data_IF_635785144598
#
_entry.id   IF_635785144598
#
_cell.length_a   1.000
_cell.length_b   1.000
_cell.length_c   1.000
_cell.angle_alpha   90.00
_cell.angle_beta   90.00
_cell.angle_gamma   90.00
#
_symmetry.space_group_name_H-M   'P 1'
#
loop_
_entity.id
_entity.type
_entity.pdbx_description
1 polymer ?
#
# COMPACT_ATOMS: atom_id res chain seq x y z
N UNK A 1 18.48 41.15 -16.82
CA UNK A 1 18.14 40.11 -15.99
C UNK A 1 16.96 39.26 -15.72
N UNK A 2 16.44 38.16 -16.06
CA UNK A 2 15.20 37.71 -16.01
C UNK A 2 15.56 37.06 -14.32
N UNK A 3 14.61 37.31 -13.14
CA UNK A 3 14.72 36.95 -12.42
C UNK A 3 13.86 35.43 -12.25
N UNK A 4 14.46 34.66 -12.88
CA UNK A 4 13.92 32.78 -12.60
C UNK A 4 13.82 32.33 -11.06
N UNK A 5 12.32 32.87 -10.87
CA UNK A 5 11.73 32.59 -9.49
C UNK A 5 12.07 30.68 -9.25
N UNK A 6 12.65 30.50 -7.88
CA UNK A 6 13.03 29.13 -7.61
C UNK A 6 11.30 28.22 -8.30
N UNK A 7 12.32 27.16 -8.97
CA UNK A 7 11.03 26.21 -8.95
C UNK A 7 10.19 26.13 -7.31
N UNK A 8 8.75 26.37 -7.62
CA UNK A 8 8.06 25.82 -6.42
C UNK A 8 8.43 24.93 -6.09
N UNK A 9 9.12 24.61 -4.86
CA UNK A 9 9.47 23.20 -4.46
C UNK A 9 8.20 21.81 -4.28
N UNK A 10 8.90 21.10 -5.30
CA UNK A 10 7.92 19.99 -5.55
C UNK A 10 7.71 19.15 -4.40
N UNK A 11 6.62 19.07 -3.67
CA UNK A 11 5.93 18.31 -2.94
C UNK A 11 5.83 16.80 -3.01
N UNK A 12 5.85 16.39 -4.08
CA UNK A 12 5.26 14.85 -4.14
C UNK A 12 5.73 14.11 -5.49
N UNK A 13 5.71 13.28 -5.80
CA UNK A 13 5.95 12.38 -6.99
C UNK A 13 5.06 11.13 -6.85
N UNK A 14 4.10 10.85 -7.74
CA UNK A 14 3.55 9.37 -8.05
C UNK A 14 3.82 9.10 -9.61
N UNK A 15 3.90 7.38 -9.68
CA UNK A 15 4.23 6.54 -10.95
C UNK A 15 3.36 5.25 -10.70
N UNK A 16 2.18 5.40 -11.04
CA UNK A 16 1.15 3.59 -11.19
C UNK A 16 1.09 3.32 -12.35
N UNK A 17 1.36 1.93 -12.08
CA UNK A 17 0.65 1.36 -13.49
C UNK A 17 -0.78 1.09 -13.25
N UNK A 18 -1.38 1.44 -14.58
CA UNK A 18 -2.90 0.93 -14.72
C UNK A 18 -3.38 -0.09 -14.18
N UNK A 19 -4.28 -0.72 -12.93
CA UNK A 19 -4.14 -2.33 -12.81
C UNK A 19 -5.07 -2.79 -13.53
N UNK A 20 -6.29 -2.00 -14.41
CA UNK A 20 -6.89 -3.37 -15.43
C UNK A 20 -6.13 -3.54 -16.85
N UNK A 21 -5.18 -2.66 -16.85
CA UNK A 21 -4.74 -2.43 -18.54
C UNK A 21 -3.25 -2.27 -18.65
N UNK A 22 -2.07 -3.68 -18.73
CA UNK A 22 -0.30 -3.39 -18.66
C UNK A 22 0.38 -2.57 -19.80
N UNK A 23 -0.34 -2.61 -20.70
CA UNK A 23 -0.42 -1.37 -21.89
C UNK A 23 -0.86 -0.25 -21.78
N UNK A 24 -1.56 0.44 -21.17
CA UNK A 24 -1.83 1.61 -20.85
C UNK A 24 -0.74 2.21 -20.67
N UNK A 25 -0.54 3.71 -20.64
CA UNK A 25 0.19 4.82 -20.17
C UNK A 25 -0.21 4.57 -18.16
N UNK A 26 1.55 4.60 -17.42
CA UNK A 26 1.39 4.71 -16.55
C UNK A 26 0.95 6.24 -15.93
N UNK A 27 0.11 6.26 -14.62
CA UNK A 27 -0.26 7.39 -14.41
C UNK A 27 1.02 8.19 -13.23
N UNK A 28 1.75 8.82 -13.87
CA UNK A 28 3.45 9.39 -13.91
C UNK A 28 3.37 11.01 -14.35
N UNK A 29 3.56 11.66 -12.75
CA UNK A 29 3.28 13.17 -12.51
C UNK A 29 3.72 13.62 -11.26
N UNK A 30 4.18 15.04 -11.65
CA UNK A 30 4.62 15.00 -9.82
C UNK A 30 3.76 16.21 -9.34
N UNK A 31 4.10 16.77 -8.10
CA UNK A 31 3.50 18.08 -7.59
C UNK A 31 4.21 19.00 -7.62
N UNK A 32 3.61 20.26 -7.56
CA UNK A 32 4.36 21.49 -6.71
C UNK A 32 3.52 21.93 -5.83
N UNK A 33 3.91 22.89 -5.01
CA UNK A 33 3.48 23.62 -3.65
C UNK A 33 1.74 23.36 -3.59
N UNK A 34 0.95 22.61 -2.34
CA UNK A 34 -0.09 22.32 -2.54
C UNK A 34 -0.74 23.76 -2.12
N UNK A 35 -1.98 23.47 -2.75
CA UNK A 35 -3.55 24.58 -2.01
C UNK A 35 -3.05 24.73 -0.78
N UNK A 36 -3.20 23.25 -0.30
CA UNK A 36 -3.54 23.01 1.16
C UNK A 36 -3.01 21.64 1.50
N UNK A 37 -2.94 21.50 3.24
CA UNK A 37 -2.22 20.15 3.71
C UNK A 37 -3.59 20.22 4.83
N UNK A 38 -3.95 18.59 5.21
CA UNK A 38 -4.82 18.04 5.99
C UNK A 38 -4.46 16.61 6.02
N UNK A 39 -4.15 16.99 8.08
CA UNK A 39 -3.29 16.29 8.68
C UNK A 39 -4.24 15.94 9.69
N UNK A 40 -4.37 14.76 10.05
CA UNK A 40 -4.73 14.01 11.81
C UNK A 40 -3.98 13.40 12.50
N UNK A 41 -3.43 14.25 13.17
CA UNK A 41 -2.55 13.74 14.82
C UNK A 41 -3.14 12.91 15.47
N UNK A 42 -4.62 12.72 15.64
CA UNK A 42 -5.42 12.29 16.13
C UNK A 42 -6.41 10.92 15.59
N UNK A 43 -6.70 9.82 16.44
CA UNK A 43 -7.26 8.87 15.55
C UNK A 43 -8.76 9.82 15.43
N UNK A 44 -9.42 10.47 16.20
CA UNK A 44 -10.92 10.61 15.92
C UNK A 44 -11.00 12.02 14.72
N UNK A 45 -9.47 12.62 14.74
CA UNK A 45 -9.36 13.34 13.57
C UNK A 45 -9.27 12.36 12.07
N UNK A 46 -8.80 11.32 12.15
CA UNK A 46 -8.48 10.23 10.89
C UNK A 46 -9.61 10.53 10.08
N UNK A 47 -10.79 10.15 10.21
CA UNK A 47 -12.51 10.01 9.55
C UNK A 47 -13.06 11.55 8.93
N UNK A 48 -12.51 12.26 9.55
CA UNK A 48 -13.08 14.29 8.73
C UNK A 48 -11.99 14.64 8.07
N UNK A 49 -10.45 13.84 8.30
CA UNK A 49 -9.00 14.29 6.92
C UNK A 49 -9.96 13.52 5.73
N UNK A 50 -10.32 11.95 6.32
CA UNK A 50 -10.55 11.56 4.54
C UNK A 50 -12.17 11.66 3.68
N UNK A 51 -12.77 12.11 4.80
CA UNK A 51 -14.00 12.77 4.32
C UNK A 51 -13.75 14.45 3.40
N UNK A 52 -13.01 15.39 4.12
CA UNK A 52 -12.43 16.20 3.52
C UNK A 52 -11.66 15.89 2.33
N UNK A 53 -10.62 15.05 1.93
CA UNK A 53 -10.04 14.48 0.82
C UNK A 53 -10.91 13.96 0.08
N UNK A 54 -12.07 13.44 0.55
CA UNK A 54 -12.99 12.87 -0.46
C UNK A 54 -13.43 14.14 -1.16
N UNK A 55 -14.25 15.20 -0.13
CA UNK A 55 -14.52 15.78 -1.21
C UNK A 55 -13.78 16.98 -1.71
N UNK A 56 -12.09 17.15 -1.96
CA UNK A 56 -11.88 18.20 -2.87
C UNK A 56 -11.37 17.27 -3.98
N UNK A 57 -11.27 15.79 -3.72
CA UNK A 57 -11.10 15.40 -5.04
C UNK A 57 -12.68 15.15 -5.90
N UNK A 58 -13.58 15.16 -5.16
CA UNK A 58 -15.33 15.79 -5.95
C UNK A 58 -15.32 16.58 -6.63
N UNK A 59 -14.28 17.84 -6.50
CA UNK A 59 -14.59 18.97 -6.63
C UNK A 59 -12.74 19.28 -7.79
N UNK A 60 -12.67 17.88 -8.02
CA UNK A 60 -11.67 18.15 -9.26
C UNK A 60 -10.20 18.02 -8.76
N UNK A 61 -9.90 18.37 -7.25
CA UNK A 61 -8.26 18.16 -6.81
C UNK A 61 -7.75 17.06 -6.73
N UNK A 62 -6.46 17.46 -6.52
CA UNK A 62 -5.48 16.35 -6.65
C UNK A 62 -5.29 15.91 -5.44
N UNK A 63 -5.26 14.88 -4.68
CA UNK A 63 -5.27 14.86 -3.32
C UNK A 63 -3.74 13.48 -2.85
N UNK A 64 -2.81 13.66 -2.73
CA UNK A 64 -1.62 12.92 -2.71
C UNK A 64 -0.91 12.75 -1.06
N UNK A 65 -1.07 11.85 -0.61
CA UNK A 65 -0.92 11.64 0.95
C UNK A 65 -0.86 10.11 1.06
N UNK A 66 -0.90 9.71 2.24
CA UNK A 66 -0.75 8.26 3.40
C UNK A 66 -1.98 8.29 4.45
N UNK A 67 -1.74 6.78 4.86
CA UNK A 67 -2.56 6.92 6.09
C UNK A 67 -1.78 5.78 6.51
N UNK A 68 -1.67 5.88 8.08
CA UNK A 68 -0.72 5.26 8.72
C UNK A 68 -1.24 3.86 9.10
N UNK A 69 -0.89 3.02 9.54
CA UNK A 69 -0.76 1.91 10.23
C UNK A 69 -1.91 1.94 11.66
N UNK A 70 -0.71 2.64 12.49
CA UNK A 70 -1.66 3.50 13.36
C UNK A 70 -3.41 3.89 13.55
N UNK A 71 -3.37 4.53 12.14
CA UNK A 71 -5.14 4.86 11.62
C UNK A 71 -6.17 3.71 12.06
N UNK A 72 -6.08 2.60 12.29
CA UNK A 72 -7.01 1.56 12.47
C UNK A 72 -7.71 2.03 13.41
N UNK A 73 -7.11 2.39 14.56
CA UNK A 73 -8.35 2.46 15.65
C UNK A 73 -9.28 3.52 15.15
N UNK A 74 -9.25 4.04 14.14
CA UNK A 74 -10.41 5.26 13.61
C UNK A 74 -11.83 4.49 13.16
N UNK A 75 -11.30 3.24 12.86
CA UNK A 75 -12.25 2.28 11.93
C UNK A 75 -12.68 1.66 12.69
N UNK A 76 -12.47 0.68 13.38
CA UNK A 76 -12.79 -0.14 14.66
C UNK A 76 -11.28 -0.50 15.52
N UNK A 77 -12.44 0.44 17.31
CA UNK A 77 -11.28 0.28 18.22
C UNK A 77 -11.19 -0.84 18.69
N UNK A 78 -11.64 -2.16 18.39
CA UNK A 78 -10.92 -3.32 18.35
C UNK A 78 -9.39 -3.62 17.95
N UNK A 79 -9.19 -2.62 16.96
CA UNK A 79 -8.20 -2.56 15.95
C UNK A 79 -6.95 -1.96 17.15
N UNK A 80 -6.30 -2.73 17.96
CA UNK A 80 -4.93 -1.94 18.79
C UNK A 80 -3.81 -2.07 17.80
N UNK A 81 -2.94 -0.76 18.12
CA UNK A 81 -1.57 -0.49 17.80
C UNK A 81 -0.79 -0.03 18.22
N UNK A 82 0.37 0.34 18.35
CA UNK A 82 1.65 0.97 18.61
C UNK A 82 0.84 1.90 18.29
N UNK A 83 1.70 3.16 19.54
CA UNK A 83 1.93 4.59 19.29
C UNK A 83 2.96 5.07 18.29
N UNK A 84 2.55 5.82 17.46
CA UNK A 84 3.63 6.78 16.61
C UNK A 84 3.80 8.05 16.52
N UNK A 85 4.95 8.73 16.17
CA UNK A 85 5.48 9.92 16.44
C UNK A 85 4.98 10.42 15.07
N UNK A 86 4.34 11.37 15.39
CA UNK A 86 3.53 11.84 13.53
C UNK A 86 2.19 12.12 13.03
N UNK A 87 1.53 12.00 11.80
CA UNK A 87 0.57 12.15 12.20
C UNK A 87 -0.10 10.90 11.52
N UNK A 88 -1.09 10.53 11.64
CA UNK A 88 -1.69 9.14 11.24
C UNK A 88 -2.38 9.35 9.66
N UNK A 89 -2.92 10.26 9.43
CA UNK A 89 -3.45 10.49 7.98
C UNK A 89 -2.73 12.04 7.42
N UNK A 90 -1.86 11.97 6.32
CA UNK A 90 -1.71 12.90 5.85
C UNK A 90 -1.54 13.40 4.45
N UNK A 91 -2.15 14.57 4.22
CA UNK A 91 -2.31 14.60 2.23
C UNK A 91 -2.49 15.98 1.99
N UNK A 92 -1.60 16.33 0.78
CA UNK A 92 -1.25 17.44 0.10
C UNK A 92 -2.70 17.34 -1.09
N UNK A 93 -3.22 18.49 -0.99
CA UNK A 93 -4.33 18.68 -2.13
C UNK A 93 -3.92 20.10 -2.81
N UNK A 94 -3.54 19.37 -4.06
CA UNK A 94 -3.14 20.17 -5.30
C UNK A 94 -4.01 20.82 -6.52
N UNK A 95 -4.21 21.56 -7.24
CA UNK A 95 -5.09 21.92 -8.50
C UNK A 95 -5.23 21.20 -9.84
N UNK A 96 -3.57 20.87 -9.83
CA UNK A 96 -3.29 20.38 -11.18
C UNK A 96 -2.40 19.05 -11.01
N UNK A 97 -2.10 17.92 -11.78
CA UNK A 97 -0.83 17.64 -11.81
C UNK A 97 0.48 18.24 -13.03
N UNK A 98 1.59 17.74 -12.96
CA UNK A 98 3.24 18.79 -12.71
C UNK A 98 3.05 17.69 -13.95
N UNK A 99 3.98 17.45 -15.24
CA UNK A 99 5.06 16.32 -16.28
C UNK A 99 5.75 16.16 -15.03
N UNK A 100 6.06 14.80 -15.17
CA UNK A 100 7.22 13.96 -14.55
C UNK A 100 8.75 14.87 -14.46
N UNK A 101 9.55 15.27 -13.57
CA UNK A 101 10.07 16.30 -13.96
C UNK A 101 11.67 15.51 -14.85
N UNK A 102 12.46 15.80 -15.21
CA UNK A 102 13.86 15.85 -16.25
C UNK A 102 14.31 14.75 -15.18
N UNK A 103 14.94 14.27 -15.13
CA UNK A 103 16.03 13.10 -14.51
C UNK A 103 17.39 14.23 -14.47
N UNK A 104 17.41 14.55 -12.84
CA UNK A 104 18.52 14.99 -12.56
C UNK A 104 19.72 14.19 -12.48
N UNK A 105 20.46 14.57 -12.53
CA UNK A 105 21.99 14.16 -12.41
C UNK A 105 22.27 12.92 -11.29
N UNK A 106 22.73 11.68 -11.70
CA UNK A 106 21.96 10.79 -10.56
C UNK A 106 23.41 11.06 -9.26
N UNK A 107 23.02 11.72 -8.79
CA UNK A 107 23.81 11.19 -7.05
C UNK A 107 23.36 9.86 -6.88
N UNK A 108 24.77 9.32 -5.84
CA UNK A 108 24.23 7.95 -5.19
C UNK A 108 23.85 8.18 -3.98
N UNK A 109 22.37 7.31 -3.76
CA UNK A 109 22.44 7.65 -2.53
C UNK A 109 22.58 6.45 -1.77
N UNK A 110 23.03 6.48 -0.51
CA UNK A 110 23.40 4.96 0.55
C UNK A 110 23.02 5.05 1.88
N UNK A 111 22.14 4.30 2.18
CA UNK A 111 21.85 4.03 3.48
C UNK A 111 22.61 3.20 4.32
N UNK A 112 23.22 3.63 5.37
CA UNK A 112 24.24 2.96 6.38
C UNK A 112 23.03 2.61 7.46
N UNK A 113 22.38 0.98 7.60
CA UNK A 113 21.85 1.05 8.50
C UNK A 113 22.35 0.49 9.69
N UNK A 114 21.70 0.73 10.69
CA UNK A 114 22.57 0.61 12.18
C UNK A 114 21.88 0.22 13.08
N UNK A 115 20.10 -0.13 13.22
CA UNK A 115 19.41 -0.72 14.21
C UNK A 115 18.58 -1.67 13.88
N UNK A 116 17.75 -2.36 13.49
CA UNK A 116 17.09 -3.61 13.81
C UNK A 116 16.65 -4.11 14.64
N UNK A 117 15.45 -4.87 14.98
CA UNK A 117 15.18 -6.21 15.80
C UNK A 117 15.87 -6.72 16.42
N UNK A 118 15.96 -7.23 17.51
CA UNK A 118 17.39 -8.43 17.81
C UNK A 118 16.40 -9.48 17.16
N UNK A 119 17.47 -10.06 17.08
CA UNK A 119 17.12 -11.54 16.71
C UNK A 119 16.46 -12.27 17.64
N UNK A 120 17.00 -12.51 18.59
CA UNK A 120 16.56 -12.56 20.03
C UNK A 120 14.92 -12.47 20.06
N UNK A 121 14.60 -11.47 20.24
CA UNK A 121 13.72 -10.71 20.25
C UNK A 121 12.55 -11.02 19.17
N UNK A 122 12.78 -10.76 17.97
CA UNK A 122 12.09 -11.99 16.60
C UNK A 122 11.81 -13.09 16.61
N UNK A 123 12.75 -13.88 17.33
CA UNK A 123 12.42 -15.49 17.09
C UNK A 123 11.61 -15.74 18.19
N UNK A 124 11.32 -14.95 19.88
CA UNK A 124 10.94 -15.02 20.46
C UNK A 124 8.83 -14.61 20.29
N UNK A 125 9.15 -13.39 19.68
CA UNK A 125 7.90 -12.79 18.83
C UNK A 125 7.34 -14.43 18.43
N UNK A 126 8.34 -14.34 17.16
CA UNK A 126 7.66 -15.71 16.57
C UNK A 126 7.54 -17.07 16.80
N UNK A 127 8.02 -17.14 18.03
CA UNK A 127 7.64 -18.74 18.82
C UNK A 127 6.32 -18.34 19.59
N UNK A 128 5.92 -17.51 19.89
CA UNK A 128 4.58 -16.74 20.69
C UNK A 128 3.34 -17.09 19.25
N UNK A 129 3.40 -16.44 18.49
CA UNK A 129 2.57 -16.58 17.66
C UNK A 129 2.45 -17.92 16.95
N UNK A 130 3.38 -18.98 16.75
CA UNK A 130 2.99 -19.66 16.37
C UNK A 130 2.16 -20.84 17.27
N UNK A 131 2.84 -20.48 18.72
CA UNK A 131 1.81 -21.07 19.93
C UNK A 131 0.42 -20.69 19.54
N UNK A 132 0.03 -19.70 19.38
CA UNK A 132 -1.07 -18.93 19.31
C UNK A 132 -1.89 -19.81 18.00
N UNK A 133 -1.06 -19.82 16.93
CA UNK A 133 -1.64 -20.40 15.92
C UNK A 133 -2.24 -21.95 16.23
N UNK A 134 -0.86 -22.73 16.38
CA UNK A 134 -1.57 -23.88 17.16
C UNK A 134 -2.67 -24.15 18.42
N UNK A 135 -2.65 -23.26 18.81
CA UNK A 135 -3.72 -23.36 19.74
C UNK A 135 -5.15 -22.99 19.40
N UNK A 136 -4.86 -22.18 18.19
CA UNK A 136 -6.27 -22.21 17.18
C UNK A 136 -6.94 -20.48 17.38
N UNK A 137 -6.16 -19.86 18.23
CA UNK A 137 -6.23 -18.13 18.04
C UNK A 137 -6.38 -17.23 17.29
N UNK A 138 -5.72 -17.89 16.38
CA UNK A 138 -5.36 -17.07 14.47
C UNK A 138 -5.21 -18.05 13.83
N UNK A 139 -5.24 -17.60 12.22
CA UNK A 139 -4.81 -18.59 11.27
C UNK A 139 -3.45 -18.01 10.42
N UNK A 140 -3.34 -16.69 10.66
CA UNK A 140 -1.99 -15.95 10.37
C UNK A 140 -1.80 -15.16 11.07
N UNK A 141 -1.02 -14.65 10.73
CA UNK A 141 -0.07 -12.81 11.33
C UNK A 141 1.03 -12.38 10.47
N UNK A 142 1.01 -11.41 9.53
CA UNK A 142 1.85 -10.76 9.13
C UNK A 142 2.75 -10.31 10.20
N UNK A 143 4.05 -10.47 10.33
CA UNK A 143 5.11 -10.02 11.77
C UNK A 143 6.32 -9.69 10.74
N UNK A 144 6.42 -8.10 11.11
CA UNK A 144 7.75 -7.54 10.68
C UNK A 144 8.22 -6.43 11.23
N UNK A 145 9.62 -6.10 11.28
CA UNK A 145 10.59 -5.60 11.68
C UNK A 145 11.17 -4.54 11.22
N UNK A 146 10.73 -3.12 11.48
CA UNK A 146 11.83 -2.22 10.89
C UNK A 146 13.44 -2.80 10.66
N UNK A 147 13.66 -1.85 9.93
CA UNK A 147 15.52 -1.14 9.90
C UNK A 147 15.62 0.37 9.93
N UNK A 148 16.34 0.59 10.82
CA UNK A 148 16.82 2.17 10.65
C UNK A 148 17.97 2.73 10.14
N UNK A 149 18.29 3.63 9.37
CA UNK A 149 19.65 3.74 8.96
C UNK A 149 20.02 5.18 8.91
N UNK A 150 20.98 5.97 8.35
CA UNK A 150 21.53 7.52 7.89
C UNK A 150 21.87 7.35 6.32
N UNK A 151 20.54 7.87 5.57
CA UNK A 151 20.50 8.25 4.30
C UNK A 151 21.92 9.66 4.07
N UNK A 152 22.72 8.68 3.26
CA UNK A 152 23.62 9.38 2.76
C UNK A 152 23.39 9.95 0.87
N UNK A 153 23.40 11.42 0.57
CA UNK A 153 22.71 11.71 -1.04
C UNK A 153 21.48 12.45 -0.36
N UNK A 154 20.39 12.30 -0.90
CA UNK A 154 19.28 12.53 -1.63
C UNK A 154 17.79 11.91 -1.42
N UNK A 155 17.27 12.07 -0.33
CA UNK A 155 16.06 11.42 -0.98
C UNK A 155 15.09 10.82 -1.95
N UNK A 156 15.63 11.74 -2.94
CA UNK A 156 14.95 12.04 -4.72
C UNK A 156 16.10 10.55 -5.48
N UNK A 157 17.27 10.68 -5.03
CA UNK A 157 18.33 9.71 -5.32
C UNK A 157 17.60 8.29 -4.46
N UNK A 158 17.72 8.55 -3.61
CA UNK A 158 17.65 6.84 -2.82
C UNK A 158 15.98 6.04 -3.65
N UNK A 159 15.00 7.18 -3.76
CA UNK A 159 13.74 6.96 -4.24
C UNK A 159 14.13 6.71 -5.84
N UNK A 160 14.52 7.14 -6.71
CA UNK A 160 15.02 6.68 -7.97
C UNK A 160 15.63 5.58 -7.90
N UNK A 161 16.75 5.05 -7.12
CA UNK A 161 17.30 4.09 -6.93
C UNK A 161 16.26 2.78 -6.22
N UNK A 162 15.30 2.95 -5.61
CA UNK A 162 14.23 1.92 -5.13
C UNK A 162 12.97 1.73 -6.51
N UNK A 163 13.06 2.56 -6.99
CA UNK A 163 12.15 2.63 -8.39
C UNK A 163 12.72 1.72 -9.57
N UNK A 164 14.30 2.08 -10.05
CA UNK A 164 14.81 0.60 -10.44
C UNK A 164 14.87 -0.50 -9.98
N UNK A 165 15.09 -0.59 -8.68
CA UNK A 165 14.81 -2.04 -7.93
C UNK A 165 14.07 -2.75 -7.98
N UNK A 166 12.65 -2.53 -7.85
CA UNK A 166 11.22 -2.50 -8.33
C UNK A 166 10.63 -2.11 -9.38
N UNK A 167 11.00 -2.12 -10.70
CA UNK A 167 10.22 -1.38 -11.94
C UNK A 167 8.36 -2.34 -11.73
N UNK A 168 7.89 -1.58 -12.20
CA UNK A 168 6.70 -1.62 -12.19
C UNK A 168 5.54 -1.70 -10.75
N UNK A 169 6.03 -1.52 -9.88
CA UNK A 169 5.53 -0.89 -8.82
C UNK A 169 4.45 0.75 -8.84
N UNK A 170 3.79 0.21 -8.00
CA UNK A 170 3.09 1.29 -7.26
C UNK A 170 4.06 2.55 -6.50
N UNK A 171 4.68 3.13 -7.50
CA UNK A 171 5.81 4.04 -6.30
C UNK A 171 5.38 5.59 -6.54
N UNK A 172 5.38 6.69 -4.89
CA UNK A 172 5.39 7.25 -4.53
C UNK A 172 6.29 7.93 -3.52
N UNK A 173 6.89 9.45 -3.77
CA UNK A 173 7.57 10.13 -3.11
C UNK A 173 7.02 11.07 -2.66
N UNK A 174 6.56 11.43 -1.10
CA UNK A 174 5.95 12.38 -0.68
C UNK A 174 6.75 13.24 0.58
N UNK A 175 7.01 14.19 0.07
CA UNK A 175 7.59 15.44 0.79
C UNK A 175 7.03 16.04 1.84
N UNK A 176 6.54 15.87 3.12
CA UNK A 176 5.45 16.15 4.40
C UNK A 176 5.95 17.04 5.19
N UNK A 177 7.83 17.69 4.48
CA UNK A 177 8.12 18.77 5.93
C UNK A 177 9.03 17.85 6.85
N UNK A 178 8.55 17.49 7.66
CA UNK A 178 9.41 16.83 8.71
C UNK A 178 9.27 15.39 8.32
N UNK A 179 8.63 14.68 7.16
CA UNK A 179 8.87 13.35 6.82
C UNK A 179 9.17 13.38 5.83
N UNK A 180 10.11 12.18 5.18
CA UNK A 180 9.23 12.11 3.33
C UNK A 180 9.31 10.60 3.24
N UNK A 181 8.57 10.20 2.70
CA UNK A 181 7.72 8.52 2.46
C UNK A 181 8.39 8.29 1.42
N UNK A 182 8.75 7.30 0.95
CA UNK A 182 9.28 6.60 0.00
C UNK A 182 8.63 5.47 -0.48
N UNK A 183 7.82 5.23 -1.27
CA UNK A 183 7.25 3.94 -1.17
C UNK A 183 7.39 3.52 -2.90
N UNK A 184 7.48 1.94 -3.08
CA UNK A 184 7.64 1.17 -4.19
C UNK A 184 7.01 0.04 -4.23
N UNK A 185 5.63 0.32 -3.81
CA UNK A 185 4.51 -0.92 -3.33
C UNK A 185 4.46 -1.83 -4.37
N UNK A 186 4.75 -3.06 -4.15
CA UNK A 186 4.10 -4.39 -5.07
C UNK A 186 2.76 -4.66 -4.93
N UNK A 187 1.51 -4.26 -4.20
CA UNK A 187 0.53 -4.78 -3.90
C UNK A 187 -0.24 -2.93 -4.20
N UNK A 188 -1.68 -3.40 -4.91
CA UNK A 188 -2.46 -2.22 -4.79
C UNK A 188 -3.67 -2.82 -3.78
N UNK A 189 -3.55 -1.88 -3.07
CA UNK A 189 -4.39 -1.86 -1.68
C UNK A 189 -6.28 -1.65 -2.03
N UNK A 190 -6.32 -0.79 -2.99
CA UNK A 190 -7.31 -0.80 -3.69
C UNK A 190 -7.20 0.55 -4.97
N UNK A 191 -8.10 0.25 -6.34
CA UNK A 191 -8.33 1.52 -7.23
C UNK A 191 -9.77 1.45 -7.36
N UNK A 192 -10.61 2.51 -6.90
CA UNK A 192 -11.52 3.47 -6.66
C UNK A 192 -12.33 3.90 -8.04
N UNK A 193 -13.01 4.16 -8.53
CA UNK A 193 -13.24 4.99 -9.38
C UNK A 193 -14.79 5.16 -9.11
N UNK A 194 -15.18 6.32 -8.62
CA UNK A 194 -16.15 6.57 -7.66
C UNK A 194 -17.30 7.47 -9.28
N UNK A 195 -18.43 7.49 -8.72
CA UNK A 195 -19.48 7.52 -9.55
C UNK A 195 -20.41 7.53 -9.09
N UNK A 196 -21.52 8.96 -9.44
CA UNK A 196 -23.02 9.11 -8.60
C UNK A 196 -23.88 7.83 -8.66
N UNK A 197 -23.64 7.02 -9.39
CA UNK A 197 -24.38 5.38 -9.03
C UNK A 197 -23.99 4.55 -8.58
N UNK A 198 -22.56 4.94 -7.95
CA UNK A 198 -21.73 3.73 -7.48
C UNK A 198 -20.19 3.47 -8.65
N UNK A 199 -19.51 3.59 -7.82
CA UNK A 199 -18.29 3.23 -8.43
C UNK A 199 -17.55 1.94 -8.57
N UNK A 200 -16.78 1.29 -9.59
CA UNK A 200 -15.73 0.59 -9.64
C UNK A 200 -14.97 0.66 -8.61
N UNK A 201 -14.72 -0.64 -7.51
CA UNK A 201 -13.26 -0.61 -6.88
C UNK A 201 -12.87 -2.59 -7.28
N UNK A 202 -11.14 -2.02 -7.31
CA UNK A 202 -10.79 -3.21 -7.15
C UNK A 202 -9.47 -3.46 -6.13
N UNK A 203 -9.28 -4.79 -5.56
CA UNK A 203 -8.05 -5.06 -4.59
C UNK A 203 -7.61 -5.99 -5.16
N UNK A 204 -6.22 -6.03 -5.28
CA UNK A 204 -5.42 -6.50 -5.60
C UNK A 204 -4.05 -7.15 -4.71
N UNK A 205 -5.12 -8.26 -3.70
CA UNK A 205 -3.66 -8.37 -3.08
C UNK A 205 -2.80 -9.55 -3.65
N UNK A 206 -1.75 -10.03 -2.94
CA UNK A 206 -0.80 -10.71 -3.03
C UNK A 206 -0.52 -11.67 -2.08
N UNK A 207 0.12 -13.11 -2.17
CA UNK A 207 0.22 -14.09 -1.38
C UNK A 207 0.37 -15.05 -2.21
N UNK A 208 1.62 -15.78 -2.11
CA UNK A 208 2.98 -16.96 -2.27
C UNK A 208 3.87 -16.06 -3.31
N UNK A 209 4.96 -16.54 -2.79
CA UNK A 209 6.22 -16.17 -3.16
C UNK A 209 7.14 -17.27 -3.69
N UNK A 210 7.82 -17.01 -5.29
CA UNK A 210 8.86 -18.24 -5.56
C UNK A 210 10.11 -17.14 -5.82
N UNK A 211 11.22 -17.81 -6.10
CA UNK A 211 12.53 -16.92 -6.45
C UNK A 211 11.68 -17.22 -8.02
N UNK A 212 13.14 -16.00 -8.64
CA UNK A 212 13.30 -16.59 -10.31
C UNK A 212 14.23 -18.00 -10.57
N UNK A 213 13.98 -18.66 -11.01
CA UNK A 213 15.00 -19.23 -12.12
C UNK A 213 16.16 -18.61 -12.31
N UNK A 214 17.33 -19.77 -12.73
CA UNK A 214 18.75 -19.36 -13.42
C UNK A 214 18.78 -19.39 -14.90
N UNK A 215 17.75 -20.05 -15.27
CA UNK A 215 17.17 -20.39 -16.41
C UNK A 215 15.86 -19.98 -16.95
N UNK A 216 15.68 -19.75 -18.25
CA UNK A 216 13.95 -18.95 -18.89
C UNK A 216 13.28 -20.80 -18.32
N UNK A 217 13.56 -21.88 -18.38
CA UNK A 217 13.22 -23.46 -18.07
C UNK A 217 12.64 -23.15 -16.89
N UNK A 218 14.13 -22.97 -15.99
CA UNK A 218 13.36 -23.05 -14.32
C UNK A 218 12.30 -22.08 -14.06
N UNK A 219 13.08 -20.78 -14.71
CA UNK A 219 12.00 -19.25 -14.05
C UNK A 219 10.65 -19.77 -14.19
N UNK A 220 9.86 -20.46 -15.53
CA UNK A 220 8.86 -20.75 -16.11
C UNK A 220 8.36 -21.80 -15.23
N UNK A 221 8.93 -23.18 -14.76
CA UNK A 221 9.01 -24.23 -13.63
C UNK A 221 8.82 -23.08 -12.53
N UNK A 222 9.29 -22.42 -11.76
CA UNK A 222 9.01 -21.67 -10.36
C UNK A 222 7.86 -21.05 -10.42
N UNK A 223 7.38 -20.39 -11.91
CA UNK A 223 5.96 -19.63 -11.92
C UNK A 223 4.83 -20.96 -11.91
N UNK A 224 4.98 -21.65 -12.91
CA UNK A 224 3.76 -22.81 -13.00
C UNK A 224 3.38 -23.84 -11.39
N UNK A 225 5.32 -23.59 -10.81
CA UNK A 225 5.02 -24.44 -9.14
C UNK A 225 4.25 -23.68 -8.12
N UNK A 226 4.64 -22.27 -8.15
CA UNK A 226 4.07 -21.43 -7.51
C UNK A 226 2.52 -20.97 -7.35
N UNK A 227 1.77 -21.20 -8.90
CA UNK A 227 0.48 -21.02 -8.95
C UNK A 227 -0.30 -22.14 -9.05
N UNK A 228 0.66 -23.34 -9.27
CA UNK A 228 -0.11 -24.58 -8.29
C UNK A 228 -0.15 -25.64 -7.20
N UNK A 229 0.86 -24.68 -6.11
CA UNK A 229 1.15 -25.31 -5.08
C UNK A 229 0.18 -25.55 -4.50
N UNK A 230 -0.19 -26.29 -3.47
CA UNK A 230 -1.69 -26.40 -2.66
C UNK A 230 -1.98 -25.17 -1.87
N UNK A 231 -0.52 -25.27 -0.86
CA UNK A 231 -0.56 -24.28 0.38
C UNK A 231 -0.56 -22.80 -0.38
N UNK A 232 0.20 -22.37 -1.29
CA UNK A 232 0.34 -20.78 -1.96
C UNK A 232 -1.00 -20.66 -1.80
N UNK A 233 -1.83 -21.63 -3.20
CA UNK A 233 -3.13 -21.50 -3.69
C UNK A 233 -4.30 -21.14 -2.02
N UNK A 234 -4.09 -22.02 -1.13
CA UNK A 234 -4.88 -21.72 -0.19
C UNK A 234 -4.66 -20.52 0.71
N UNK A 235 -3.27 -20.03 1.11
CA UNK A 235 -2.73 -19.05 1.54
C UNK A 235 -3.93 -17.82 0.83
N UNK A 236 -3.42 -17.82 -0.50
CA UNK A 236 -4.42 -16.49 -1.87
C UNK A 236 -5.62 -16.94 -1.65
N UNK A 237 -5.95 -18.05 -1.68
CA UNK A 237 -7.86 -17.84 -1.46
C UNK A 237 -8.58 -17.67 -0.22
N UNK A 238 -7.64 -17.60 1.29
CA UNK A 238 -8.00 -17.27 2.09
C UNK A 238 -8.06 -15.68 2.10
N UNK A 239 -6.83 -14.69 1.71
CA UNK A 239 -7.22 -13.66 1.26
C UNK A 239 -8.10 -12.92 0.18
N UNK A 240 -7.99 -13.52 -0.37
CA UNK A 240 -9.19 -13.19 -1.72
C UNK A 240 -10.56 -13.53 -1.01
N UNK A 241 -11.07 -14.12 -0.20
CA UNK A 241 -12.13 -14.32 1.09
C UNK A 241 -12.07 -13.42 1.65
N UNK A 242 -11.41 -13.20 2.02
CA UNK A 242 -11.20 -12.33 3.68
C UNK A 242 -11.69 -10.20 2.58
N UNK A 243 -10.91 -10.28 1.53
CA UNK A 243 -11.26 -9.02 0.87
C UNK A 243 -12.82 -9.12 0.18
N UNK A 244 -13.04 -10.26 -0.10
CA UNK A 244 -14.75 -10.37 -0.73
C UNK A 244 -15.55 -10.04 0.05
N UNK A 245 -15.61 -10.29 1.39
CA UNK A 245 -15.79 -10.11 2.69
C UNK A 245 -16.32 -8.65 2.79
N UNK A 246 -14.91 -8.03 3.43
CA UNK A 246 -14.76 -6.53 3.54
C UNK A 246 -15.28 -5.83 2.22
N UNK A 247 -15.21 -6.19 1.03
CA UNK A 247 -15.87 -5.24 0.35
C UNK A 247 -17.74 -5.03 0.21
N UNK A 248 -18.06 -6.45 0.65
CA UNK A 248 -18.92 -6.59 0.51
C UNK A 248 -19.95 -5.97 1.18
N UNK A 249 -18.88 -5.48 2.39
CA UNK A 249 -20.00 -4.44 3.84
C UNK A 249 -19.94 -3.00 2.53
N UNK A 250 -19.02 -2.53 1.87
CA UNK A 250 -19.67 -1.35 0.68
C UNK A 250 -20.60 -1.26 -0.49
N UNK A 251 -20.04 -2.75 -1.07
CA UNK A 251 -20.90 -3.06 -2.41
C UNK A 251 -22.37 -3.03 -3.05
N UNK A 252 -23.00 -2.91 -4.11
CA UNK A 252 -23.66 -3.66 -4.31
C UNK A 252 -24.12 -4.91 -4.03
N UNK A 253 -25.36 -5.35 -3.94
CA UNK A 253 -25.34 -6.92 -3.71
C UNK A 253 -25.31 -7.54 -5.00
N UNK A 254 -24.61 -8.70 -5.12
CA UNK A 254 -23.87 -9.73 -6.30
C UNK A 254 -23.09 -9.26 -7.09
N UNK A 255 -22.43 -8.16 -6.63
CA UNK A 255 -21.52 -7.17 -7.95
C UNK A 255 -20.26 -7.88 -7.54
N UNK A 256 -19.93 -7.85 -6.11
CA UNK A 256 -18.29 -9.05 -6.00
C UNK A 256 -18.07 -10.23 -6.63
N UNK A 257 -16.78 -10.13 -7.73
CA UNK A 257 -16.31 -10.62 -8.14
C UNK A 257 -14.80 -11.04 -7.93
N UNK A 258 -14.58 -12.40 -8.77
CA UNK A 258 -12.98 -12.60 -8.83
C UNK A 258 -12.69 -12.99 -10.10
N UNK A 259 -12.17 -11.48 -10.87
CA UNK A 259 -12.08 -12.05 -12.32
C UNK A 259 -10.69 -12.60 -12.40
N UNK A 260 -9.68 -12.53 -11.37
CA UNK A 260 -8.18 -13.07 -11.58
C UNK A 260 -7.90 -13.15 -10.45
N UNK A 261 -7.98 -15.42 -10.72
CA UNK A 261 -7.36 -15.85 -9.22
C UNK A 261 -5.73 -16.55 -9.66
N UNK A 262 -4.79 -16.57 -8.59
CA UNK A 262 -3.64 -17.13 -8.88
C UNK A 262 -2.47 -16.61 -9.88
N UNK A 263 -3.02 -15.53 -10.51
CA UNK A 263 -2.19 -14.90 -11.29
C UNK A 263 -0.29 -15.06 -10.88
N UNK A 264 0.22 -14.95 -12.25
CA UNK A 264 2.02 -14.63 -11.54
C UNK A 264 2.59 -13.90 -11.82
N UNK A 265 3.22 -12.62 -11.06
CA UNK A 265 3.36 -11.54 -11.65
C UNK A 265 4.76 -11.46 -11.90
N UNK A 266 6.29 -11.76 -12.43
CA UNK A 266 7.38 -11.63 -12.53
C UNK A 266 8.03 -9.93 -11.76
N UNK A 267 8.82 -10.09 -10.64
CA UNK A 267 9.23 -9.50 -10.33
C UNK A 267 10.67 -9.50 -10.35
N UNK A 268 11.82 -8.63 -10.47
CA UNK A 268 13.31 -8.61 -10.80
C UNK A 268 13.90 -9.95 -9.99
N UNK A 269 13.72 -10.31 -8.42
CA UNK A 269 13.95 -11.10 -7.54
C UNK A 269 13.33 -12.22 -7.53
N UNK A 270 12.11 -12.00 -7.77
CA UNK A 270 10.69 -13.30 -7.24
C UNK A 270 9.65 -13.00 -8.28
N UNK A 271 9.19 -14.34 -8.48
CA UNK A 271 7.71 -14.44 -8.77
C UNK A 271 6.91 -14.20 -7.80
N UNK A 272 5.50 -13.27 -7.64
CA UNK A 272 4.35 -13.13 -6.96
C UNK A 272 3.23 -13.42 -7.66
N UNK A 273 2.06 -14.01 -6.28
CA UNK A 273 1.18 -14.50 -6.77
C UNK A 273 0.24 -13.66 -6.75
N UNK A 274 -0.57 -12.91 -7.31
CA UNK A 274 -1.93 -11.97 -7.06
C UNK A 274 -3.22 -12.58 -7.30
N UNK A 275 -4.62 -11.84 -6.86
CA UNK A 275 -5.61 -12.14 -7.42
C UNK A 275 -6.26 -10.90 -7.52
N UNK A 276 -7.12 -10.59 -8.39
CA UNK A 276 -7.95 -9.30 -8.86
C UNK A 276 -9.62 -9.89 -7.65
N UNK A 277 -10.06 -8.80 -7.17
CA UNK A 277 -11.21 -8.54 -6.49
C UNK A 277 -12.03 -7.73 -6.85
N UNK A 278 -13.07 -7.67 -7.27
CA UNK A 278 -13.77 -6.59 -7.70
C UNK A 278 -15.32 -6.08 -7.10
N UNK A 279 -15.47 -5.18 -6.95
CA UNK A 279 -17.25 -4.92 -6.51
C UNK A 279 -17.71 -3.67 -7.31
N UNK A 280 -18.41 -3.39 -7.41
CA UNK A 280 -19.41 -2.37 -7.79
C UNK A 280 -20.05 -1.44 -6.21
N UNK A 281 -19.35 -0.36 -5.49
CA UNK A 281 -19.75 0.03 -4.67
C UNK A 281 -21.02 0.64 -4.74
N UNK A 282 -21.50 1.15 -3.66
CA UNK A 282 -22.91 1.72 -3.56
C UNK A 282 -22.76 2.96 -3.34
N UNK A 283 -24.18 3.84 -4.60
CA UNK A 283 -24.25 4.93 -4.50
C UNK A 283 -24.33 5.95 -3.20
N UNK A 284 -23.40 6.67 -2.91
CA UNK A 284 -23.05 7.73 -2.03
C UNK A 284 -21.77 7.19 -0.71
N UNK A 285 -21.24 5.81 -1.59
CA UNK A 285 -19.92 5.08 -0.27
C UNK A 285 -18.96 6.42 -0.41
N UNK A 286 -18.40 6.98 0.52
CA UNK A 286 -16.98 7.77 1.17
C UNK A 286 -16.03 6.90 1.02
N UNK A 287 -14.93 7.76 0.84
CA UNK A 287 -13.65 7.11 1.25
C UNK A 287 -13.50 6.90 2.48
N UNK A 288 -14.11 7.37 3.15
CA UNK A 288 -14.11 6.92 4.91
C UNK A 288 -14.83 5.69 4.95
N UNK A 289 -15.66 5.40 3.90
CA UNK A 289 -16.55 3.88 4.37
C UNK A 289 -15.83 3.00 3.65
N UNK A 290 -14.89 3.39 2.08
CA UNK A 290 -14.10 2.37 2.01
C UNK A 290 -12.78 2.50 2.55
N UNK A 291 -11.87 3.00 3.56
CA UNK A 291 -11.24 2.73 4.51
C UNK A 291 -11.98 1.99 5.63
N UNK A 292 -13.07 2.27 6.42
CA UNK A 292 -13.49 1.42 7.55
C UNK A 292 -13.49 -0.04 6.78
N UNK A 293 -13.73 -0.39 5.22
CA UNK A 293 -14.68 -1.52 5.40
C UNK A 293 -12.96 -2.48 5.00
N UNK A 294 -11.90 -1.89 4.31
CA UNK A 294 -10.87 -2.40 4.00
C UNK A 294 -9.70 -2.49 4.78
N UNK A 295 -9.55 -1.36 5.59
CA UNK A 295 -8.43 -0.58 6.37
C UNK A 295 -8.21 -1.81 7.67
N UNK A 296 -7.24 -2.08 8.23
CA UNK A 296 -5.73 -2.19 7.48
C UNK A 296 -6.04 -3.45 6.65
N UNK A 297 -5.16 -3.77 4.99
CA UNK A 297 -5.38 -4.71 4.57
C UNK A 297 -5.23 -6.35 5.23
N UNK A 298 -6.19 -7.56 5.22
CA UNK A 298 -5.91 -8.64 5.47
C UNK A 298 -4.26 -9.03 5.36
N UNK A 299 -3.47 -8.50 3.60
CA UNK A 299 -2.52 -8.83 3.74
C UNK A 299 -1.16 -8.72 4.77
N UNK A 300 -1.61 -7.08 5.30
CA UNK A 300 -0.33 -6.46 6.05
C UNK A 300 -0.76 -7.26 7.68
N UNK A 301 -2.29 -7.43 7.62
CA UNK A 301 -1.97 -7.81 9.34
C UNK A 301 -2.04 -9.37 9.57
N UNK A 302 -3.19 -10.09 9.06
CA UNK A 302 -3.64 -11.74 9.36
C UNK A 302 -5.46 -11.63 10.08
N UNK A 303 -5.80 -12.98 10.02
CA UNK A 303 -6.93 -13.44 10.29
C UNK A 303 -6.56 -14.61 11.50
N UNK A 304 -7.94 -14.21 12.40
CA UNK A 304 -8.73 -13.37 12.58
C UNK A 304 -7.78 -11.06 12.43
N UNK A 305 -8.36 -10.50 12.01
CA UNK A 305 -7.89 -9.32 12.05
C UNK A 305 -7.51 -8.84 13.04
N UNK A 306 -8.74 -8.52 13.96
CA UNK A 306 -8.53 -8.06 15.60
C UNK A 306 -7.34 -8.33 16.76
N UNK A 307 -7.35 -10.47 16.39
CA UNK A 307 -6.37 -11.39 17.19
C UNK A 307 -4.60 -11.06 16.78
N UNK A 308 -4.97 -10.81 15.02
CA UNK A 308 -3.43 -10.83 14.66
C UNK A 308 -3.10 -9.55 15.20
N UNK A 309 -3.75 -8.45 14.52
CA UNK A 309 -3.41 -7.05 15.43
C UNK A 309 -2.93 -7.02 16.64
N UNK A 310 -3.35 -7.76 17.54
CA UNK A 310 -3.18 -7.95 19.09
C UNK A 310 -1.68 -8.41 18.97
N UNK A 311 -1.57 -9.45 18.42
CA UNK A 311 -0.48 -10.56 18.33
C UNK A 311 1.08 -9.52 17.64
N UNK A 312 0.61 -8.58 16.71
CA UNK A 312 1.47 -7.39 16.59
C UNK A 312 2.07 -6.45 17.53
N UNK A 313 1.03 -6.07 18.28
CA UNK A 313 0.86 -5.25 19.23
C UNK A 313 1.64 -6.01 20.81
N UNK A 314 1.83 -6.92 20.78
CA UNK A 314 2.01 -7.59 21.60
C UNK A 314 3.75 -7.99 21.83
#
# INVERSE_FOLDING_TARGET
MKRVSPPEAETARIDFAQPLDAAAPRLRCAFGAPRQVLVAQQVDAVRAVLDAVHAAAQRGHWCVGYVRYEAAPAFDTALQTHATDGPLAWFAVHDAPQPWPAEAAQEAARVEWHSGLERGTFDAALGRIQQAIGAGELYQVNYTAPLTGTLQGSAAALFAALQRAQPGGYAAHIDAGDEQVLSVSPELFFDWQDAPGGGDILARPMKGTAARGATPEEDAAQAAHLRTAPKERAENVMIVDLLRNDLSRIALPHSVQVPALFATQALPTVWQMTSDVRARTRPGTTLTDVFAALFPCGSVTGAPKVRAMQMIHA
#
